data_IF_438473776301
#
_entry.id   IF_438473776301
#
_cell.length_a   1.000
_cell.length_b   1.000
_cell.length_c   1.000
_cell.angle_alpha   90.00
_cell.angle_beta   90.00
_cell.angle_gamma   90.00
#
_symmetry.space_group_name_H-M   'P 1'
#
loop_
_entity.id
_entity.type
_entity.pdbx_description
1 polymer ?
#
# COMPACT_ATOMS: atom_id res chain seq x y z
N UNK A 1 12.04 10.98 -1.36
CA UNK A 1 11.60 9.97 -1.03
C UNK A 1 11.96 8.68 -1.86
N UNK A 2 12.85 7.54 -1.24
CA UNK A 2 13.14 6.61 -2.02
C UNK A 2 11.89 5.50 -1.61
N UNK A 3 11.02 5.27 -2.59
CA UNK A 3 9.68 3.88 -1.87
C UNK A 3 9.76 2.83 -2.10
N UNK A 4 9.75 1.90 -1.64
CA UNK A 4 9.24 0.71 -1.99
C UNK A 4 8.22 0.19 -1.55
N UNK A 5 7.26 -0.61 -2.85
CA UNK A 5 6.29 -0.84 -2.48
C UNK A 5 5.82 -2.19 -2.64
N UNK A 6 6.15 -2.63 -1.69
CA UNK A 6 5.94 -4.25 -1.41
C UNK A 6 4.61 -4.66 -1.66
N UNK A 7 4.43 -5.26 -2.72
CA UNK A 7 3.35 -6.29 -3.33
C UNK A 7 2.77 -4.94 -3.97
N UNK A 8 3.13 -4.70 -5.34
CA UNK A 8 2.39 -3.58 -6.63
C UNK A 8 1.42 -4.78 -7.59
N UNK A 9 0.45 -5.06 -6.60
CA UNK A 9 -0.99 -5.85 -7.15
C UNK A 9 -1.97 -4.01 -7.13
N UNK A 10 -3.26 -5.02 -6.78
CA UNK A 10 -3.98 -3.44 -7.46
C UNK A 10 -4.05 -2.23 -6.60
N UNK A 11 -3.75 -2.68 -5.36
CA UNK A 11 -3.33 -1.23 -4.12
C UNK A 11 -1.72 -0.74 -3.99
N UNK A 12 -1.42 -1.56 -4.20
CA UNK A 12 0.27 -0.97 -4.24
C UNK A 12 0.53 -0.76 -5.40
N UNK A 13 -0.04 -1.46 -6.67
CA UNK A 13 0.38 -0.95 -7.63
C UNK A 13 -0.22 0.61 -8.10
N UNK A 14 -1.68 0.49 -7.58
CA UNK A 14 -2.05 2.34 -7.73
C UNK A 14 -1.44 3.33 -6.94
N UNK A 15 -1.25 3.08 -5.64
CA UNK A 15 -0.44 4.31 -4.93
C UNK A 15 1.45 4.23 -5.09
N UNK A 16 1.46 3.47 -5.84
CA UNK A 16 2.85 3.37 -6.32
C UNK A 16 2.99 3.68 -7.46
N UNK A 17 2.04 3.49 -8.61
CA UNK A 17 2.26 4.03 -9.30
C UNK A 17 1.65 5.97 -9.69
N UNK A 18 0.46 6.45 -8.77
CA UNK A 18 0.22 7.93 -8.29
C UNK A 18 1.84 8.27 -8.02
N UNK A 19 2.29 7.54 -6.68
CA UNK A 19 3.72 8.26 -6.27
C UNK A 19 4.64 8.25 -7.11
N UNK A 20 5.56 7.58 -8.49
CA UNK A 20 6.09 7.73 -9.41
C UNK A 20 5.87 8.64 -10.57
N UNK A 21 4.03 8.62 -10.19
CA UNK A 21 3.99 9.86 -11.60
C UNK A 21 3.92 10.95 -11.21
N UNK A 22 4.18 11.58 -10.03
CA UNK A 22 4.36 12.85 -9.14
C UNK A 22 5.91 12.93 -9.15
N UNK A 23 6.26 12.11 -9.88
CA UNK A 23 8.08 12.37 -9.73
C UNK A 23 9.01 11.84 -8.45
N UNK A 24 8.56 10.82 -7.11
CA UNK A 24 9.09 9.77 -6.60
C UNK A 24 10.26 9.35 -7.28
N UNK A 25 10.80 8.78 -6.35
CA UNK A 25 11.88 7.54 -6.29
C UNK A 25 11.39 6.01 -5.83
N UNK A 26 10.19 5.42 -7.01
CA UNK A 26 9.74 4.29 -6.61
C UNK A 26 10.07 2.72 -7.32
N UNK A 27 10.01 2.42 -6.36
CA UNK A 27 10.83 0.81 -7.02
C UNK A 27 9.47 0.03 -6.21
N UNK A 28 9.04 -0.66 -7.47
CA UNK A 28 7.64 -1.53 -7.29
C UNK A 28 8.10 -3.11 -7.05
N UNK A 29 7.95 -3.48 -6.12
CA UNK A 29 7.86 -5.18 -5.62
C UNK A 29 7.32 -6.00 -6.70
N UNK A 30 6.81 -6.72 -7.66
CA UNK A 30 6.27 -7.20 -8.11
C UNK A 30 6.48 -8.48 -9.47
N UNK A 31 5.94 -9.77 -9.12
CA UNK A 31 6.48 -11.10 -9.77
C UNK A 31 5.70 -11.19 -10.77
N UNK A 32 6.22 -12.32 -11.81
CA UNK A 32 6.18 -12.63 -12.61
C UNK A 32 5.47 -11.67 -13.90
N UNK A 33 4.41 -12.44 -14.66
CA UNK A 33 4.23 -11.56 -15.86
C UNK A 33 3.34 -9.68 -15.64
N UNK A 34 3.00 -9.92 -14.20
CA UNK A 34 2.47 -8.63 -13.91
C UNK A 34 3.74 -7.74 -14.24
N UNK A 35 4.74 -8.21 -13.18
CA UNK A 35 6.33 -7.59 -13.08
C UNK A 35 7.06 -7.44 -14.26
N UNK A 36 7.52 -8.16 -14.98
CA UNK A 36 7.70 -8.14 -16.73
C UNK A 36 6.76 -7.18 -17.65
N UNK A 37 5.60 -7.06 -17.34
CA UNK A 37 5.05 -5.87 -18.18
C UNK A 37 5.07 -4.56 -17.98
N UNK A 38 4.86 -4.65 -16.34
CA UNK A 38 5.76 -2.88 -15.96
C UNK A 38 6.98 -2.89 -16.55
N UNK A 39 7.95 -3.91 -16.19
CA UNK A 39 9.31 -3.50 -16.46
C UNK A 39 9.04 -3.03 -18.30
N UNK A 40 8.45 -3.74 -19.01
CA UNK A 40 8.68 -3.38 -20.49
C UNK A 40 8.01 -1.98 -20.67
N UNK A 41 6.37 -2.07 -20.18
CA UNK A 41 6.03 -1.08 -21.03
C UNK A 41 5.21 0.43 -20.07
N UNK A 42 6.26 -0.01 -18.70
CA UNK A 42 5.41 0.76 -17.50
C UNK A 42 4.52 0.85 -16.82
N UNK A 43 3.85 1.09 -16.07
CA UNK A 43 2.61 0.46 -15.17
C UNK A 43 1.32 1.78 -15.91
N UNK A 44 0.84 0.92 -16.74
CA UNK A 44 -0.53 1.74 -17.03
C UNK A 44 -1.74 1.62 -15.09
N UNK A 45 -2.44 2.87 -15.52
CA UNK A 45 -3.14 3.01 -14.41
C UNK A 45 -4.25 3.92 -14.88
N UNK A 46 -5.58 3.40 -14.68
CA UNK A 46 -6.76 3.85 -14.99
C UNK A 46 -7.86 4.16 -14.22
N UNK A 47 -7.97 5.38 -13.86
CA UNK A 47 -9.05 6.12 -12.71
C UNK A 47 -9.46 7.11 -12.67
N UNK A 48 -10.83 6.86 -11.93
CA UNK A 48 -11.61 7.95 -11.91
C UNK A 48 -10.67 9.45 -11.73
N UNK A 49 -9.71 9.85 -11.36
CA UNK A 49 -8.77 10.88 -11.15
C UNK A 49 -8.09 11.15 -12.28
N UNK A 50 -8.14 10.43 -13.12
CA UNK A 50 -7.45 10.66 -14.43
C UNK A 50 -6.16 8.97 -15.57
N UNK A 51 -6.19 8.86 -16.01
CA UNK A 51 -5.52 8.23 -16.51
C UNK A 51 -3.78 8.35 -16.66
N UNK A 52 -3.08 7.26 -16.26
CA UNK A 52 -1.50 7.52 -17.01
C UNK A 52 -0.65 6.89 -17.02
N UNK A 53 0.52 6.86 -17.81
CA UNK A 53 1.17 5.20 -17.86
C UNK A 53 2.50 6.09 -17.65
N UNK A 54 3.22 5.07 -16.44
CA UNK A 54 4.58 5.92 -15.58
C UNK A 54 5.30 4.75 -15.84
N UNK A 55 6.67 4.58 -16.35
CA UNK A 55 7.81 4.39 -15.80
C UNK A 55 8.55 4.34 -14.63
N UNK A 56 8.02 3.32 -14.25
CA UNK A 56 8.96 3.37 -12.98
C UNK A 56 9.78 1.78 -12.44
N UNK A 57 9.97 1.86 -11.60
CA UNK A 57 11.89 0.55 -11.17
C UNK A 57 10.55 -0.43 -10.73
N UNK A 58 11.22 -1.55 -10.95
CA UNK A 58 10.28 -3.28 -10.83
C UNK A 58 11.36 -3.98 -10.91
N UNK A 59 10.86 -4.73 -9.44
CA UNK A 59 11.91 -6.07 -9.27
C UNK A 59 10.70 -7.12 -8.56
N UNK A 60 11.34 -8.55 -9.41
CA UNK A 60 10.74 -9.76 -7.69
C UNK A 60 11.53 -9.74 -6.66
N UNK A 61 12.72 -9.32 -6.82
CA UNK A 61 13.82 -9.87 -5.64
C UNK A 61 13.51 -8.32 -5.09
N UNK A 62 13.62 -8.65 -3.23
CA UNK A 62 13.53 -6.84 -2.83
C UNK A 62 14.78 -6.72 -2.10
N UNK A 63 15.87 -8.05 -2.03
CA UNK A 63 17.11 -7.89 -1.74
C UNK A 63 17.69 -6.88 -2.85
N UNK A 64 17.88 -6.70 -3.98
CA UNK A 64 18.28 -5.90 -4.78
C UNK A 64 18.19 -4.40 -4.88
N UNK A 65 16.94 -4.04 -4.01
CA UNK A 65 16.43 -2.68 -3.93
C UNK A 65 17.66 -1.86 -2.99
N UNK A 66 17.74 -2.67 -1.83
CA UNK A 66 18.91 -1.89 -0.76
C UNK A 66 18.37 -0.96 -0.04
N UNK A 67 18.29 -0.27 1.11
CA UNK A 67 17.70 0.47 2.17
C UNK A 67 16.87 1.91 1.53
N UNK A 68 15.83 2.18 1.88
CA UNK A 68 14.51 3.03 1.43
C UNK A 68 14.40 3.58 2.21
N UNK A 69 13.67 5.00 2.67
CA UNK A 69 12.82 5.34 3.56
C UNK A 69 11.66 5.03 4.02
N UNK A 70 10.73 5.02 2.73
CA UNK A 70 9.39 4.45 2.92
C UNK A 70 9.27 2.98 2.35
N UNK A 71 8.59 1.70 3.26
CA UNK A 71 7.80 0.61 2.60
C UNK A 71 6.69 0.75 2.54
N UNK A 72 5.96 1.14 1.56
CA UNK A 72 4.22 0.72 1.71
C UNK A 72 4.12 -1.29 1.72
N UNK A 73 3.62 -1.52 2.88
CA UNK A 73 3.44 -2.83 2.64
C UNK A 73 1.58 -3.49 2.16
N UNK A 74 1.70 -3.97 1.31
CA UNK A 74 0.59 -3.95 0.13
C UNK A 74 0.27 -5.54 0.15
N UNK A 75 1.11 -6.17 0.43
CA UNK A 75 0.75 -7.77 0.21
C UNK A 75 -0.41 -8.46 0.70
N UNK A 76 -0.50 -9.49 0.86
CA UNK A 76 -1.94 -10.24 1.42
C UNK A 76 -1.29 -10.86 2.80
N UNK A 77 -2.03 -10.77 3.63
CA UNK A 77 -1.27 -10.80 5.31
C UNK A 77 -0.77 -12.76 5.42
N UNK A 78 -1.09 -12.77 5.04
CA UNK A 78 -0.72 -14.42 4.47
C UNK A 78 0.13 -14.34 3.98
N UNK A 79 1.12 -14.08 3.09
CA UNK A 79 1.90 -13.96 2.41
C UNK A 79 3.15 -13.12 3.23
N UNK A 80 3.25 -12.80 4.59
CA UNK A 80 3.67 -11.95 5.52
C UNK A 80 5.14 -13.30 5.56
N UNK A 81 4.82 -14.05 6.11
CA UNK A 81 5.87 -15.28 6.06
C UNK A 81 6.89 -15.38 5.07
N UNK A 82 6.87 -14.89 4.02
CA UNK A 82 7.88 -15.05 3.13
C UNK A 82 7.98 -13.56 2.75
N UNK A 83 7.01 -12.43 2.90
CA UNK A 83 7.51 -11.24 2.24
C UNK A 83 8.28 -10.47 3.23
N UNK A 84 8.38 -10.61 4.71
CA UNK A 84 8.92 -10.16 5.51
C UNK A 84 10.47 -10.11 5.71
N UNK A 85 10.91 -11.60 5.69
CA UNK A 85 11.96 -12.32 5.96
C UNK A 85 12.77 -11.10 4.28
N UNK A 86 12.30 -11.12 3.06
CA UNK A 86 12.65 -10.50 2.13
C UNK A 86 13.07 -9.17 1.97
N UNK A 87 12.51 -8.42 2.97
CA UNK A 87 12.17 -6.88 3.00
C UNK A 87 13.53 -6.57 3.81
N UNK A 88 14.09 -7.74 4.45
CA UNK A 88 15.11 -7.05 5.33
C UNK A 88 16.61 -5.99 5.09
N UNK A 89 16.61 -6.51 3.80
CA UNK A 89 17.78 -5.48 2.88
C UNK A 89 17.14 -4.31 2.77
N UNK A 90 15.99 -4.00 2.39
CA UNK A 90 15.21 -2.72 2.41
C UNK A 90 15.37 -1.72 3.65
N UNK A 91 15.23 -2.59 4.84
CA UNK A 91 15.20 -1.49 6.37
C UNK A 91 16.37 -0.88 6.88
N UNK A 92 16.50 0.15 6.98
CA UNK A 92 17.55 0.73 7.37
C UNK A 92 17.19 1.65 8.54
N UNK A 93 18.43 2.04 9.24
CA UNK A 93 17.67 2.64 10.86
C UNK A 93 16.23 3.74 10.72
N UNK A 94 16.34 4.38 9.29
CA UNK A 94 15.46 5.73 9.83
C UNK A 94 13.97 5.19 8.45
N UNK A 95 13.86 3.81 8.02
CA UNK A 95 13.27 3.37 7.03
C UNK A 95 12.10 3.36 7.84
N UNK A 96 10.78 3.86 7.62
CA UNK A 96 9.42 3.55 7.93
C UNK A 96 8.63 2.43 7.44
N UNK A 97 8.20 1.89 7.89
CA UNK A 97 6.86 0.42 7.62
C UNK A 97 5.91 1.03 7.50
N UNK A 98 4.84 1.56 6.59
CA UNK A 98 3.71 1.84 6.34
C UNK A 98 2.84 0.63 6.02
N UNK A 99 2.37 -0.11 6.99
CA UNK A 99 1.44 -1.41 6.77
C UNK A 99 0.04 -0.49 6.19
N UNK A 100 -0.69 -1.38 5.04
CA UNK A 100 -2.31 -1.06 5.08
C UNK A 100 -2.96 -2.28 4.10
N UNK A 101 -2.14 -3.43 4.42
CA UNK A 101 -2.52 -4.84 4.59
C UNK A 101 -4.19 -4.76 5.55
N UNK A 102 -5.42 -5.45 5.00
CA UNK A 102 -6.45 -5.99 5.67
C UNK A 102 -6.16 -6.60 7.01
N UNK A 103 -7.00 -6.23 7.64
CA UNK A 103 -7.21 -6.65 9.38
C UNK A 103 -6.37 -5.68 9.66
N UNK A 104 -6.25 -6.39 11.66
CA UNK A 104 -5.61 -5.77 12.76
C UNK A 104 -4.47 -6.16 13.27
N UNK A 105 -4.01 -7.13 12.52
CA UNK A 105 -2.95 -8.05 13.36
C UNK A 105 -1.61 -7.39 12.46
N UNK A 106 -1.62 -6.89 11.22
CA UNK A 106 -0.50 -6.90 10.19
C UNK A 106 0.49 -5.74 11.40
N UNK A 107 0.52 -4.89 11.42
CA UNK A 107 1.02 -4.26 12.64
C UNK A 107 2.00 -4.74 13.82
N UNK A 108 1.56 -5.60 14.19
CA UNK A 108 2.17 -6.30 15.65
C UNK A 108 2.96 -7.71 14.88
N UNK A 109 2.27 -7.98 13.87
CA UNK A 109 3.24 -9.03 13.17
C UNK A 109 5.12 -8.37 12.38
N UNK A 110 4.73 -7.69 11.94
CA UNK A 110 5.77 -6.76 11.25
C UNK A 110 6.57 -6.24 12.15
N UNK A 111 6.25 -5.45 13.31
CA UNK A 111 6.33 -4.97 14.29
C UNK A 111 7.77 -6.06 15.46
N UNK A 112 7.29 -7.56 15.34
CA UNK A 112 8.07 -8.68 16.01
C UNK A 112 9.65 -8.46 15.10
N UNK A 113 9.13 -8.41 13.84
CA UNK A 113 10.63 -8.13 12.48
C UNK A 113 11.57 -7.26 12.79
N UNK A 114 10.81 -6.25 12.89
CA UNK A 114 11.36 -4.77 12.64
C UNK A 114 11.57 -4.09 13.53
N UNK A 115 11.07 -3.79 14.86
CA UNK A 115 10.37 -3.21 15.51
C UNK A 115 9.92 -2.44 15.99
N UNK A 116 8.75 -2.01 17.13
CA UNK A 116 7.57 -1.00 16.53
C UNK A 116 8.08 0.28 16.71
N UNK A 117 8.57 1.06 16.62
CA UNK A 117 9.10 2.30 16.23
C UNK A 117 9.16 2.12 14.61
N UNK A 118 9.50 1.21 13.82
CA UNK A 118 9.12 1.66 12.41
C UNK A 118 7.75 1.45 11.95
N UNK A 119 7.22 1.04 12.27
CA UNK A 119 5.92 0.27 12.02
C UNK A 119 4.70 1.58 12.20
N UNK A 120 3.99 2.15 11.11
CA UNK A 120 2.97 2.56 11.04
C UNK A 120 1.77 1.99 10.38
N UNK A 121 0.85 2.30 11.06
CA UNK A 121 -0.38 1.02 10.37
C UNK A 121 -1.45 1.97 9.69
N UNK A 122 -2.29 1.61 8.93
CA UNK A 122 -3.08 2.09 7.89
C UNK A 122 -4.15 1.56 7.49
N UNK A 123 -5.14 2.03 6.87
CA UNK A 123 -5.95 1.74 6.45
C UNK A 123 -6.83 2.14 4.94
N UNK A 124 -7.12 1.43 3.83
CA UNK A 124 -7.42 2.43 2.63
C UNK A 124 -8.57 1.93 2.53
N UNK A 125 -9.52 2.79 1.89
CA UNK A 125 -10.65 2.71 1.05
C UNK A 125 -10.21 3.21 -0.32
N UNK A 126 -10.76 2.15 -1.05
CA UNK A 126 -10.23 2.03 -2.86
C UNK A 126 -11.10 0.46 -3.25
N UNK A 127 -11.35 1.24 -4.56
CA UNK A 127 -12.00 0.11 -5.77
C UNK A 127 -10.80 0.14 -6.40
N UNK A 128 -10.03 -1.12 -6.52
CA UNK A 128 -9.39 -1.24 -7.36
C UNK A 128 -8.85 -2.70 -7.52
N UNK A 129 -8.63 -3.25 -9.01
CA UNK A 129 -8.31 -4.47 -9.62
C UNK A 129 -6.97 -4.31 -10.74
N UNK A 130 -6.70 -5.85 -10.42
CA UNK A 130 -5.85 -5.62 -12.08
C UNK A 130 -6.48 -5.63 -13.01
N UNK A 131 -6.60 -5.07 -14.58
CA UNK A 131 -6.87 -5.20 -15.55
C UNK A 131 -6.44 -5.80 -16.21
N UNK A 132 -5.08 -6.05 -16.33
CA UNK A 132 -4.34 -6.83 -17.60
C UNK A 132 -2.85 -6.68 -16.73
N UNK A 133 -1.65 -7.38 -17.15
CA UNK A 133 -0.50 -7.55 -16.80
C UNK A 133 0.06 -6.26 -16.81
N UNK A 134 0.14 -5.34 -15.99
CA UNK A 134 0.61 -4.25 -15.88
C UNK A 134 -0.17 -2.89 -16.08
N UNK A 135 -1.09 -3.34 -15.63
CA UNK A 135 -2.47 -2.79 -16.09
C UNK A 135 -3.32 -2.99 -14.60
N UNK A 136 -3.48 -1.18 -13.84
CA UNK A 136 -4.42 -1.27 -13.15
C UNK A 136 -5.54 -0.26 -12.70
N UNK A 137 -6.79 -0.29 -12.75
CA UNK A 137 -7.96 -0.41 -12.88
C UNK A 137 -8.40 0.55 -11.45
N UNK A 138 -9.07 1.35 -10.61
CA UNK A 138 -9.25 2.20 -9.55
C UNK A 138 -10.93 2.77 -10.50
N UNK A 139 -11.64 2.04 -9.31
CA UNK A 139 -13.30 2.16 -9.96
C UNK A 139 -13.60 3.55 -8.98
N UNK A 140 -14.74 4.11 -9.12
CA UNK A 140 -15.26 4.86 -8.13
C UNK A 140 -14.78 6.37 -7.39
N UNK A 141 -14.83 7.03 -7.29
CA UNK A 141 -14.52 8.24 -6.49
C UNK A 141 -14.09 8.19 -5.33
N UNK A 142 -13.82 7.24 -4.83
CA UNK A 142 -12.71 7.35 -3.28
C UNK A 142 -11.67 6.61 -3.45
N UNK A 143 -10.51 7.12 -2.71
CA UNK A 143 -9.35 6.92 -2.80
C UNK A 143 -8.72 7.88 -1.74
N UNK A 144 -8.75 6.80 -0.68
CA UNK A 144 -8.32 7.05 1.20
C UNK A 144 -7.51 6.55 1.63
N UNK A 145 -6.06 6.97 2.08
CA UNK A 145 -5.43 6.56 3.35
C UNK A 145 -5.67 7.06 4.23
N UNK A 146 -5.83 6.38 5.44
CA UNK A 146 -5.37 6.90 6.58
C UNK A 146 -4.71 5.99 7.74
N UNK A 147 -3.84 6.76 8.43
CA UNK A 147 -2.69 6.30 9.21
C UNK A 147 -2.48 6.76 10.49
N UNK A 148 -1.79 6.28 11.03
CA UNK A 148 -1.06 6.55 11.91
C UNK A 148 0.14 5.76 13.03
N UNK A 149 0.61 6.63 14.11
CA UNK A 149 1.29 6.11 15.40
C UNK A 149 0.31 5.46 16.36
N UNK A 150 0.79 4.04 16.45
CA UNK A 150 -0.33 3.22 17.29
C UNK A 150 -0.72 4.23 19.10
N UNK A 151 0.54 5.25 19.56
CA UNK A 151 -0.03 5.67 20.21
C UNK A 151 -1.40 7.24 20.22
N UNK A 152 -1.20 7.47 18.98
CA UNK A 152 -2.34 8.18 18.25
C UNK A 152 -1.60 9.90 17.93
N UNK A 153 0.06 9.95 18.39
CA UNK A 153 0.81 11.17 17.87
C UNK A 153 1.14 11.65 16.81
N UNK A 154 0.95 12.56 16.76
CA UNK A 154 1.35 13.27 15.33
C UNK A 154 2.87 13.75 14.93
N UNK A 155 3.95 12.84 14.16
CA UNK A 155 4.86 12.90 14.30
C UNK A 155 5.39 13.44 12.77
N UNK A 156 6.99 13.86 12.63
CA UNK A 156 7.69 14.32 11.48
C UNK A 156 7.40 13.00 10.84
N UNK A 157 7.21 12.20 10.41
CA UNK A 157 7.35 11.24 9.46
C UNK A 157 5.47 10.49 8.99
N UNK A 158 4.80 10.88 10.10
CA UNK A 158 3.16 11.07 10.03
C UNK A 158 3.18 12.37 9.20
N UNK A 159 3.48 13.73 8.99
CA UNK A 159 3.46 14.42 8.25
C UNK A 159 4.32 14.22 6.77
N UNK A 160 5.21 13.94 6.80
CA UNK A 160 5.84 14.09 5.63
C UNK A 160 5.08 12.58 4.80
N UNK A 161 4.62 11.76 5.23
CA UNK A 161 3.98 10.79 4.52
C UNK A 161 3.02 11.23 4.38
N UNK A 162 1.81 12.23 5.23
CA UNK A 162 0.78 12.53 4.72
C UNK A 162 1.05 13.65 3.38
N UNK A 163 1.89 14.70 3.38
CA UNK A 163 2.03 15.42 2.08
C UNK A 163 2.96 14.85 0.88
N UNK A 164 2.99 12.88 1.07
CA UNK A 164 3.38 12.36 0.25
C UNK A 164 2.53 12.10 -0.32
N UNK A 165 1.72 11.59 -0.13
CA UNK A 165 0.22 10.81 -0.64
C UNK A 165 -0.98 12.25 -0.93
N UNK A 166 -0.54 13.36 -0.83
CA UNK A 166 -1.27 14.25 -0.97
C UNK A 166 -1.56 14.97 -2.24
N UNK A 167 -3.19 14.93 -2.42
CA UNK A 167 -3.38 15.17 -4.27
C UNK A 167 -4.77 15.54 -4.32
N UNK A 168 -4.78 16.23 -5.76
CA UNK A 168 -6.47 16.19 -6.14
C UNK A 168 -6.86 14.62 -6.14
N UNK A 169 -8.27 14.31 -5.69
CA UNK A 169 -8.86 13.38 -5.58
C UNK A 169 -8.58 12.08 -4.46
N UNK A 170 -7.29 12.58 -3.84
CA UNK A 170 -6.59 11.13 -2.66
C UNK A 170 -7.14 11.78 -1.62
N UNK A 171 -8.07 11.44 -0.30
CA UNK A 171 -8.01 11.56 0.77
C UNK A 171 -7.07 11.34 1.76
N UNK A 172 -6.34 11.85 2.31
CA UNK A 172 -5.26 11.49 3.29
C UNK A 172 -5.34 12.32 4.86
N UNK A 173 -5.53 11.06 5.66
CA UNK A 173 -5.79 11.49 7.55
C UNK A 173 -4.89 10.53 8.21
N UNK A 174 -4.31 11.87 8.77
CA UNK A 174 -3.57 10.93 9.69
C UNK A 174 -4.12 10.81 11.30
N UNK A 175 -4.53 9.50 11.71
CA UNK A 175 -5.75 9.03 12.90
C UNK A 175 -5.00 9.08 13.91
N UNK A 176 -5.80 9.77 14.91
CA UNK A 176 -4.87 10.01 16.38
C UNK A 176 -5.70 8.97 17.05
N UNK A 177 -6.50 7.73 16.24
CA UNK A 177 -6.53 6.16 17.31
C UNK A 177 -6.91 5.19 15.88
N UNK A 178 -5.28 4.78 15.34
CA UNK A 178 -5.77 3.91 14.15
C UNK A 178 -5.78 2.70 14.48
N UNK A 179 -5.93 2.15 15.58
CA UNK A 179 -6.34 0.74 16.33
C UNK A 179 -7.86 0.80 15.95
N UNK A 180 -8.72 1.68 16.34
CA UNK A 180 -9.93 2.07 16.07
C UNK A 180 -10.71 1.98 14.97
N UNK A 181 -9.83 2.84 14.01
CA UNK A 181 -9.99 3.07 12.58
C UNK A 181 -9.76 1.65 11.65
N UNK A 182 -8.75 0.66 12.14
CA UNK A 182 -8.84 -0.70 11.74
C UNK A 182 -9.76 -1.77 12.28
N UNK A 183 -10.22 -1.27 13.51
CA UNK A 183 -11.64 -2.28 13.72
C UNK A 183 -12.32 -1.97 13.25
N UNK A 184 -12.93 -0.78 13.06
CA UNK A 184 -14.11 -0.07 12.43
C UNK A 184 -14.33 -0.52 11.12
N UNK A 185 -12.87 -0.27 10.38
CA UNK A 185 -13.02 -1.32 8.97
C UNK A 185 -13.23 -2.54 8.75
N UNK A 186 -12.82 -3.17 9.71
CA UNK A 186 -12.89 -4.87 10.02
C UNK A 186 -13.82 -5.45 10.32
N UNK A 187 -14.98 -4.64 11.13
CA UNK A 187 -16.24 -4.92 11.07
C UNK A 187 -17.12 -4.65 10.21
N UNK A 188 -16.93 -3.47 9.35
CA UNK A 188 -17.64 -3.00 7.99
C UNK A 188 -17.13 -4.19 6.92
N UNK A 189 -16.07 -4.00 6.50
CA UNK A 189 -15.27 -5.03 5.81
C UNK A 189 -15.96 -6.80 5.93
N UNK A 190 -16.42 -7.24 6.70
CA UNK A 190 -16.23 -8.13 7.67
C UNK A 190 -17.77 -8.35 7.24
N UNK A 191 -18.65 -7.56 7.88
CA UNK A 191 -20.11 -7.93 7.77
C UNK A 191 -20.62 -7.43 5.93
N UNK A 192 -19.89 -6.64 5.30
CA UNK A 192 -20.29 -6.57 3.77
C UNK A 192 -19.87 -8.01 2.68
N UNK A 193 -18.93 -8.22 3.27
CA UNK A 193 -18.39 -9.56 2.83
C UNK A 193 -18.90 -10.60 2.98
N UNK A 194 -19.30 -11.04 4.33
CA UNK A 194 -20.35 -12.22 4.60
C UNK A 194 -21.68 -11.90 3.74
N UNK A 195 -22.28 -10.71 3.99
CA UNK A 195 -23.80 -10.23 3.63
C UNK A 195 -23.55 -10.86 1.49
N UNK A 196 -21.70 -10.51 0.87
CA UNK A 196 -22.28 -10.85 -0.38
C UNK A 196 -22.08 -11.99 -1.05
N UNK A 197 -21.29 -12.92 -0.02
CA UNK A 197 -21.30 -14.45 0.24
C UNK A 197 -22.23 -15.27 0.65
N UNK A 198 -23.16 -14.95 1.39
CA UNK A 198 -24.38 -15.38 1.68
C UNK A 198 -25.27 -15.10 0.71
N UNK A 199 -25.47 -13.98 -0.07
CA UNK A 199 -26.48 -13.92 -0.96
C UNK A 199 -25.96 -13.89 -2.98
N UNK A 200 -24.86 -14.07 -2.60
CA UNK A 200 -24.06 -14.75 -3.95
C UNK A 200 -24.02 -13.04 -4.39
N UNK A 201 -24.10 -11.99 -4.28
CA UNK A 201 -23.76 -10.20 -4.50
C UNK A 201 -22.37 -10.31 -4.82
N UNK A 202 -22.28 -9.21 -5.88
CA UNK A 202 -21.12 -8.20 -5.66
C UNK A 202 -21.38 -6.83 -5.24
N UNK A 203 -20.79 -5.89 -4.81
CA UNK A 203 -21.21 -4.87 -4.74
C UNK A 203 -21.37 -4.53 -6.12
N UNK A 204 -22.53 -3.29 -5.98
CA UNK A 204 -22.57 -2.65 -7.61
C UNK A 204 -22.09 -1.88 -8.30
#
# INVERSE_FOLDING_TARGET
MRIAIMGAGAVGGYFGGVLANQGEDVVLIARGAHGNAISENGLQVDSHWGNFNVKVNVTDDPATVGEVDLILHCTKLYSNAEALPSMKGMVGDNTTILTIQNGVTSGSIIAEVFGSDRVLQGATYIESGIAGHGHIHQSGSTAKIEFGENDGSSTERTEAIRKLFYRDGMQVEVSTSIVDTLWNKMVMVGAIGTLMAASRASLP
#
